data_IF_050598644817
#
_entry.id   IF_050598644817
#
_cell.length_a   1.000
_cell.length_b   1.000
_cell.length_c   1.000
_cell.angle_alpha   90.00
_cell.angle_beta   90.00
_cell.angle_gamma   90.00
#
_symmetry.space_group_name_H-M   'P 1'
#
loop_
_entity.id
_entity.type
_entity.pdbx_description
1 polymer ?
#
# COMPACT_ATOMS: atom_id res chain seq x y z
N UNK A 1 -11.47 -1.59 -21.22
CA UNK A 1 -11.61 -1.25 -19.56
C UNK A 1 -10.42 -0.79 -19.07
N UNK A 2 -10.17 0.54 -19.20
CA UNK A 2 -8.89 0.85 -18.48
C UNK A 2 -8.57 0.04 -17.01
N UNK A 3 -7.30 -0.91 -16.52
CA UNK A 3 -7.59 -1.36 -15.39
C UNK A 3 -7.61 -0.16 -14.01
N UNK A 4 -8.34 -0.54 -12.87
CA UNK A 4 -7.79 0.88 -11.89
C UNK A 4 -6.69 1.02 -11.80
N UNK A 5 -7.02 2.69 -10.86
CA UNK A 5 -4.90 2.66 -10.47
C UNK A 5 -5.12 2.43 -8.85
N UNK A 6 -3.89 1.88 -8.78
CA UNK A 6 -3.40 1.35 -7.47
C UNK A 6 -3.02 2.18 -6.61
N UNK A 7 -3.93 2.34 -5.33
CA UNK A 7 -3.86 2.56 -4.50
C UNK A 7 -2.48 2.61 -3.16
N UNK A 8 -1.28 4.17 -3.45
CA UNK A 8 -0.15 3.68 -3.25
C UNK A 8 -0.31 5.16 -2.13
N UNK A 9 0.11 4.68 -0.51
CA UNK A 9 -0.29 5.55 0.71
C UNK A 9 1.32 6.06 0.87
N UNK A 10 1.59 7.46 1.42
CA UNK A 10 3.08 7.35 1.71
C UNK A 10 2.34 9.13 2.55
N UNK A 11 3.24 9.25 3.85
CA UNK A 11 2.84 10.32 4.52
C UNK A 11 3.43 11.89 3.78
N UNK A 12 4.33 11.18 2.60
CA UNK A 12 5.73 12.29 2.12
C UNK A 12 5.23 12.83 0.42
N UNK A 13 4.14 13.43 0.50
CA UNK A 13 3.73 13.83 -0.67
C UNK A 13 5.18 14.74 -1.36
N UNK A 14 5.65 15.19 -0.98
CA UNK A 14 6.83 16.18 -1.61
C UNK A 14 7.61 15.46 -2.08
N UNK A 15 8.33 14.28 -1.45
CA UNK A 15 9.27 13.24 -1.94
C UNK A 15 8.53 12.52 -3.31
N UNK A 16 7.45 11.99 -3.57
CA UNK A 16 6.55 11.86 -4.20
C UNK A 16 6.52 12.57 -5.78
N UNK A 17 6.31 13.92 -5.85
CA UNK A 17 5.97 14.30 -6.53
C UNK A 17 7.66 15.35 -7.27
N UNK A 18 8.25 15.55 -6.38
CA UNK A 18 9.58 15.90 -6.81
C UNK A 18 10.41 14.93 -7.17
N UNK A 19 10.35 13.63 -6.58
CA UNK A 19 11.35 12.86 -7.10
C UNK A 19 10.43 11.36 -7.82
N UNK A 20 9.89 10.95 -7.25
CA UNK A 20 9.20 9.97 -7.99
C UNK A 20 8.77 9.61 -9.22
N UNK A 21 7.58 10.98 -9.27
CA UNK A 21 6.65 11.20 -10.20
C UNK A 21 7.52 11.78 -11.40
N UNK A 22 8.23 12.27 -11.54
CA UNK A 22 9.06 12.46 -13.01
C UNK A 22 9.65 11.15 -13.73
N UNK A 23 10.14 10.21 -13.08
CA UNK A 23 10.67 9.48 -13.09
C UNK A 23 9.50 7.97 -13.79
N UNK A 24 8.29 7.92 -12.71
CA UNK A 24 7.17 7.05 -13.06
C UNK A 24 6.56 7.56 -14.08
N UNK A 25 6.45 9.18 -14.47
CA UNK A 25 5.57 10.02 -15.76
C UNK A 25 6.51 9.27 -17.26
N UNK A 26 8.10 9.11 -16.99
CA UNK A 26 9.04 8.63 -17.99
C UNK A 26 8.73 7.70 -18.56
N UNK A 27 8.27 6.91 -17.61
CA UNK A 27 7.97 5.53 -18.00
C UNK A 27 6.75 5.40 -18.29
N UNK A 28 5.66 5.99 -18.09
CA UNK A 28 4.07 5.99 -18.98
C UNK A 28 3.11 5.54 -18.02
N UNK A 29 3.81 4.89 -16.97
CA UNK A 29 3.13 4.18 -15.87
C UNK A 29 1.92 5.28 -14.98
N UNK A 30 1.88 6.46 -14.89
CA UNK A 30 1.75 6.95 -13.60
C UNK A 30 -0.09 6.82 -13.62
N UNK A 31 -0.58 6.82 -14.48
CA UNK A 31 -2.03 6.58 -15.06
C UNK A 31 -2.38 4.78 -13.99
N UNK A 32 -1.73 4.10 -13.23
CA UNK A 32 -1.89 3.32 -12.47
C UNK A 32 -1.50 3.53 -10.97
N UNK A 33 -0.99 4.86 -10.99
CA UNK A 33 -0.97 5.10 -9.51
C UNK A 33 -2.01 6.06 -9.21
N UNK A 34 -2.61 5.68 -7.94
CA UNK A 34 -3.86 6.26 -7.38
C UNK A 34 -3.39 6.88 -5.95
N UNK A 35 -2.37 8.29 -5.78
CA UNK A 35 -1.67 8.37 -4.82
C UNK A 35 -2.55 8.98 -3.64
N UNK A 36 -2.30 8.62 -2.61
CA UNK A 36 -3.09 9.02 -1.19
C UNK A 36 -1.81 9.48 0.01
N UNK A 37 -2.43 10.83 0.32
CA UNK A 37 -1.02 11.34 1.27
C UNK A 37 -1.85 11.14 2.76
N UNK A 38 -1.39 10.49 3.47
CA UNK A 38 -1.78 9.90 4.62
C UNK A 38 -0.87 8.86 5.14
N UNK A 39 -1.54 8.87 6.56
CA UNK A 39 -0.92 7.71 7.66
C UNK A 39 -1.76 6.14 6.60
N UNK A 40 -0.98 4.70 7.00
CA UNK A 40 -1.83 4.05 6.01
C UNK A 40 -2.97 3.11 6.69
N UNK A 41 -2.93 3.32 8.75
CA UNK A 41 -4.07 3.09 9.08
C UNK A 41 -5.41 4.10 8.54
N UNK A 42 -5.46 4.90 8.25
CA UNK A 42 -6.87 5.80 8.57
C UNK A 42 -7.05 5.82 6.67
N UNK A 43 -5.87 5.82 6.00
CA UNK A 43 -6.57 5.57 4.22
C UNK A 43 -6.95 3.78 4.26
N UNK A 44 -6.46 2.65 4.72
CA UNK A 44 -7.25 1.40 4.52
C UNK A 44 -8.25 1.69 5.28
N UNK A 45 -8.63 2.18 6.54
CA UNK A 45 -9.94 2.10 7.02
C UNK A 45 -11.01 3.12 5.74
N UNK A 46 -10.19 4.16 4.89
CA UNK A 46 -11.39 4.79 4.31
C UNK A 46 -11.41 3.93 3.22
N UNK A 47 -10.78 3.27 2.91
CA UNK A 47 -10.90 1.94 1.47
C UNK A 47 -11.77 0.99 2.15
N UNK A 48 -11.99 0.47 3.48
CA UNK A 48 -12.54 -0.54 4.05
C UNK A 48 -14.36 0.47 3.84
N UNK A 49 -14.26 1.62 3.98
CA UNK A 49 -16.04 2.64 4.26
C UNK A 49 -16.53 2.01 2.81
N UNK A 50 -15.90 1.32 1.61
CA UNK A 50 -16.50 1.29 0.44
C UNK A 50 -16.72 -0.32 0.34
N UNK A 51 -18.24 -1.19 0.59
CA UNK A 51 -17.96 -2.24 0.20
C UNK A 51 -17.58 -2.89 -0.67
N UNK A 52 -17.33 -2.47 -1.99
CA UNK A 52 -17.24 -2.97 -2.71
C UNK A 52 -15.45 -3.11 -2.82
N UNK A 53 -15.10 -2.70 -2.23
CA UNK A 53 -13.59 -2.67 -1.68
C UNK A 53 -13.31 -4.29 -1.01
N UNK A 54 -14.02 -4.81 -0.37
CA UNK A 54 -13.57 -5.98 0.51
C UNK A 54 -13.66 -7.25 -0.48
N UNK A 55 -12.63 -7.67 -0.59
CA UNK A 55 -12.20 -9.07 -1.22
C UNK A 55 -11.66 -8.31 -2.49
N UNK A 56 -11.79 -7.32 -2.78
CA UNK A 56 -11.32 -6.81 -4.32
C UNK A 56 -9.96 -7.06 -4.81
N UNK A 57 -8.85 -6.82 -3.77
CA UNK A 57 -7.14 -6.44 -4.34
C UNK A 57 -6.47 -7.69 -4.22
N UNK A 58 -6.00 -7.86 -5.05
CA UNK A 58 -5.04 -9.42 -5.16
C UNK A 58 -3.74 -9.20 -4.81
N UNK A 59 -3.40 -8.27 -5.00
CA UNK A 59 -1.97 -7.91 -3.78
C UNK A 59 -1.85 -7.08 -3.16
N UNK A 60 -0.72 -7.00 -1.94
CA UNK A 60 -0.15 -5.54 -0.77
C UNK A 60 0.95 -5.53 -0.77
N UNK A 61 1.72 -4.37 -1.06
CA UNK A 61 3.18 -4.40 -0.42
C UNK A 61 3.00 -3.87 0.81
N UNK A 62 3.78 -4.07 1.59
CA UNK A 62 3.61 -3.43 3.04
C UNK A 62 5.55 -2.99 3.21
N UNK A 63 5.79 -1.81 2.88
CA UNK A 63 7.15 -1.44 3.43
C UNK A 63 6.91 0.37 4.20
N UNK A 64 6.60 0.44 5.59
CA UNK A 64 6.07 1.03 5.81
C UNK A 64 6.57 1.08 7.68
N UNK A 65 6.21 1.76 8.05
CA UNK A 65 6.08 1.68 10.03
C UNK A 65 6.02 0.29 10.54
N UNK A 66 7.18 -0.38 10.51
CA UNK A 66 6.56 -1.90 11.40
C UNK A 66 5.87 -2.16 12.60
N UNK A 67 5.64 -0.76 13.47
CA UNK A 67 4.40 -1.06 14.59
C UNK A 67 3.59 -0.97 14.53
N UNK A 68 2.95 -0.93 13.18
CA UNK A 68 1.09 -0.79 12.90
C UNK A 68 1.46 -1.79 11.51
N UNK A 69 2.13 -3.11 11.78
CA UNK A 69 2.21 -4.12 11.05
C UNK A 69 0.84 -4.81 11.08
N UNK A 70 0.49 -4.99 12.39
CA UNK A 70 -0.76 -5.86 13.08
C UNK A 70 -2.09 -4.92 12.67
N UNK A 71 -1.78 -3.71 12.26
CA UNK A 71 -3.08 -2.61 12.48
C UNK A 71 -3.32 -2.97 11.29
N UNK A 72 -2.22 -2.91 9.82
CA UNK A 72 -2.50 -2.98 8.67
C UNK A 72 -2.67 -4.04 8.37
N UNK A 73 -2.38 -5.46 8.95
CA UNK A 73 -2.71 -6.96 8.15
C UNK A 73 -4.41 -7.22 8.97
N UNK A 74 -4.45 -6.43 9.65
CA UNK A 74 -6.36 -6.26 10.09
C UNK A 74 -7.03 -5.87 9.02
N UNK A 75 -6.74 -5.08 8.52
CA UNK A 75 -7.24 -4.33 7.05
C UNK A 75 -7.01 -5.07 5.58
N UNK A 76 -5.95 -5.21 5.85
CA UNK A 76 -5.47 -5.89 4.32
C UNK A 76 -5.98 -7.42 4.12
N UNK A 77 -6.18 -8.40 5.39
CA UNK A 77 -7.09 -9.32 5.40
C UNK A 77 -8.61 -9.27 4.70
N UNK A 78 -9.31 -8.17 4.63
CA UNK A 78 -10.45 -7.97 4.30
C UNK A 78 -10.23 -7.19 3.05
N UNK A 79 -9.48 -6.35 2.42
CA UNK A 79 -9.60 -6.25 1.46
C UNK A 79 -9.04 -6.42 0.27
N UNK A 80 -7.75 -8.09 0.85
CA UNK A 80 -7.57 -8.74 -0.13
C UNK A 80 -8.47 -9.98 -0.04
N UNK A 81 -8.54 -10.61 -1.56
CA UNK A 81 -9.43 -11.55 -1.98
C UNK A 81 -9.07 -12.58 -1.79
N UNK A 82 -9.84 -13.76 -1.51
CA UNK A 82 -9.30 -15.12 -1.00
C UNK A 82 -7.74 -15.52 -2.12
N UNK A 83 -7.26 -16.23 -1.59
CA UNK A 83 -5.57 -16.46 -2.34
C UNK A 83 -4.92 -15.09 -2.72
N UNK A 84 -5.16 -13.79 -2.36
CA UNK A 84 -4.68 -13.00 -2.53
C UNK A 84 -3.38 -13.07 -1.83
N UNK A 85 -2.09 -11.85 -2.03
CA UNK A 85 -0.71 -11.97 -1.66
C UNK A 85 -0.80 -10.69 -0.87
N UNK A 86 0.02 -10.68 0.32
CA UNK A 86 0.75 -9.78 1.06
C UNK A 86 1.56 -9.63 1.01
N UNK A 87 2.78 -9.25 1.20
CA UNK A 87 4.30 -8.94 1.31
C UNK A 87 4.73 -7.90 2.19
N UNK A 88 5.02 -8.37 3.41
CA UNK A 88 5.63 -7.50 4.71
C UNK A 88 7.39 -7.21 4.26
N UNK A 89 7.74 -6.02 3.83
CA UNK A 89 9.18 -5.82 3.86
C UNK A 89 10.21 -5.62 5.00
N UNK A 90 11.22 -6.23 5.25
CA UNK A 90 12.22 -6.08 6.18
C UNK A 90 11.94 -6.44 7.61
N UNK A 91 11.22 -7.96 7.27
CA UNK A 91 10.39 -8.78 8.63
C UNK A 91 11.69 -9.34 9.61
N UNK A 92 13.01 -9.45 8.47
CA UNK A 92 14.51 -10.20 9.05
C UNK A 92 14.93 -9.15 9.63
N UNK A 93 14.73 -7.75 10.15
CA UNK A 93 15.47 -6.41 10.49
C UNK A 93 16.45 -6.36 11.62
N UNK A 94 17.34 -6.41 11.31
CA UNK A 94 19.02 -6.35 11.78
C UNK A 94 19.57 -7.74 12.74
N UNK A 95 20.52 -8.28 13.43
CA UNK A 95 21.00 -8.79 13.85
C UNK A 95 20.37 -9.82 15.41
N UNK A 96 19.42 -8.70 15.60
CA UNK A 96 18.95 -8.73 17.11
C UNK A 96 17.69 -9.66 17.03
N UNK A 97 17.20 -9.84 15.72
CA UNK A 97 15.63 -10.90 15.61
C UNK A 97 16.47 -12.49 15.91
N UNK A 98 17.61 -12.91 15.38
CA UNK A 98 18.65 -14.05 16.33
C UNK A 98 18.90 -14.23 17.37
N UNK A 99 17.95 -14.45 18.51
CA UNK A 99 18.50 -14.45 19.76
C UNK A 99 17.99 -15.99 20.58
#
# INVERSE_FOLDING_TARGET
>A
MPLPATPTIDIDRETYEQVGLPIIKKAGVEHKIDFIESEAVPALDKLLENPENEGSFDFAYVDADKVNNWNYHERLLKLLKVGGLVVYEHTLQSSSSIA
#
